data_IF_188421492826
#
_entry.id   IF_188421492826
#
_cell.length_a   1.000
_cell.length_b   1.000
_cell.length_c   1.000
_cell.angle_alpha   90.00
_cell.angle_beta   90.00
_cell.angle_gamma   90.00
#
_symmetry.space_group_name_H-M   'P 1'
#
loop_
_entity.id
_entity.type
_entity.pdbx_description
1 polymer ?
#
# COMPACT_ATOMS: atom_id res chain seq x y z
N UNK A 1 -18.82 44.45 -23.67
CA UNK A 1 -18.65 43.88 -22.03
C UNK A 1 -19.70 42.99 -21.89
N UNK A 2 -18.94 41.88 -21.85
CA UNK A 2 -19.48 40.74 -21.31
C UNK A 2 -18.49 40.06 -20.67
N UNK A 3 -19.31 39.06 -19.16
CA UNK A 3 -17.87 38.04 -19.13
C UNK A 3 -17.86 37.19 -19.22
N UNK A 4 -15.96 36.97 -18.81
CA UNK A 4 -15.66 35.57 -18.90
C UNK A 4 -15.95 34.87 -17.86
N UNK A 5 -16.95 33.45 -18.57
CA UNK A 5 -17.11 32.45 -17.60
C UNK A 5 -15.76 31.48 -17.34
N UNK A 6 -15.56 31.42 -16.12
CA UNK A 6 -14.62 31.02 -15.42
C UNK A 6 -15.10 29.38 -15.66
N UNK A 7 -14.62 28.34 -16.53
CA UNK A 7 -14.44 27.20 -16.17
C UNK A 7 -13.87 26.42 -15.07
N UNK A 8 -14.87 26.50 -13.85
CA UNK A 8 -14.43 25.59 -13.20
C UNK A 8 -14.15 23.93 -13.34
N UNK A 9 -13.42 22.90 -13.94
CA UNK A 9 -12.60 22.05 -13.86
C UNK A 9 -13.55 20.95 -12.30
N UNK A 10 -14.69 20.39 -12.50
CA UNK A 10 -15.39 19.38 -11.40
C UNK A 10 -14.43 18.72 -11.82
N UNK A 11 -13.40 17.95 -10.59
CA UNK A 11 -12.71 16.89 -10.59
C UNK A 11 -13.48 15.99 -9.87
N UNK A 12 -14.40 15.04 -10.82
CA UNK A 12 -15.10 14.00 -9.70
C UNK A 12 -13.87 13.06 -9.10
N UNK A 13 -14.16 13.11 -7.54
CA UNK A 13 -12.90 12.22 -7.19
C UNK A 13 -13.57 10.79 -7.34
N UNK A 14 -13.26 9.93 -7.69
CA UNK A 14 -13.35 8.39 -8.13
C UNK A 14 -13.35 7.39 -6.76
N UNK A 15 -13.84 7.70 -5.55
CA UNK A 15 -13.75 6.54 -4.58
C UNK A 15 -14.67 5.64 -4.98
N UNK A 16 -14.35 4.36 -5.33
CA UNK A 16 -15.24 3.21 -5.72
C UNK A 16 -15.09 3.10 -7.55
N UNK A 17 -14.53 2.30 -7.81
CA UNK A 17 -14.67 1.51 -9.04
C UNK A 17 -13.48 1.07 -9.74
N UNK A 18 -13.05 -0.02 -8.81
CA UNK A 18 -11.97 -1.13 -9.44
C UNK A 18 -13.51 -2.10 -10.48
N UNK A 19 -13.48 -1.83 -11.82
CA UNK A 19 -13.34 -2.67 -12.76
C UNK A 19 -13.49 -2.05 -13.91
N UNK A 20 -12.77 -2.36 -14.87
CA UNK A 20 -13.11 -1.63 -16.73
C UNK A 20 -12.23 -0.71 -16.87
N UNK A 21 -10.79 -0.85 -17.46
CA UNK A 21 -10.38 -0.33 -18.36
C UNK A 21 -9.72 -2.12 -19.32
N UNK A 22 -10.83 -2.44 -20.26
CA UNK A 22 -10.55 -3.41 -20.82
C UNK A 22 -10.19 -3.17 -22.28
N UNK A 23 -9.17 -3.21 -22.25
CA UNK A 23 -8.15 -2.91 -23.92
C UNK A 23 -8.39 -4.46 -24.87
N UNK A 24 -8.77 -3.96 -25.86
CA UNK A 24 -9.22 -4.62 -26.83
C UNK A 24 -7.57 -5.60 -27.62
N UNK A 25 -7.52 -6.97 -27.46
CA UNK A 25 -6.89 -7.63 -28.55
C UNK A 25 -6.13 -8.68 -27.27
N UNK A 26 -6.37 -10.07 -27.62
CA UNK A 26 -5.37 -11.17 -27.44
C UNK A 26 -5.09 -11.84 -26.10
N UNK A 27 -6.15 -11.58 -25.02
CA UNK A 27 -5.99 -12.77 -24.09
C UNK A 27 -7.59 -13.41 -23.92
N UNK A 28 -7.47 -14.67 -23.67
CA UNK A 28 -8.44 -15.45 -23.20
C UNK A 28 -9.15 -15.10 -22.20
N UNK A 29 -10.56 -14.66 -22.17
CA UNK A 29 -11.24 -14.63 -21.06
C UNK A 29 -10.70 -15.73 -19.63
N UNK A 30 -10.34 -15.52 -18.92
CA UNK A 30 -10.20 -16.81 -17.95
C UNK A 30 -10.99 -16.33 -16.95
N UNK A 31 -12.08 -16.37 -16.70
CA UNK A 31 -13.32 -16.61 -15.29
C UNK A 31 -13.23 -15.84 -13.99
N UNK A 32 -12.79 -14.70 -14.11
CA UNK A 32 -13.07 -14.35 -12.40
C UNK A 32 -12.10 -14.64 -11.19
N UNK A 33 -10.38 -14.99 -11.76
CA UNK A 33 -9.62 -15.78 -10.86
C UNK A 33 -8.30 -14.40 -10.88
N UNK A 34 -8.40 -14.14 -9.47
CA UNK A 34 -7.13 -13.31 -8.99
C UNK A 34 -5.91 -13.73 -9.41
N UNK A 35 -5.68 -13.46 -10.36
CA UNK A 35 -4.27 -13.64 -10.71
C UNK A 35 -3.11 -13.03 -9.58
N UNK A 36 -2.30 -13.65 -8.81
CA UNK A 36 -1.98 -13.03 -7.80
C UNK A 36 -0.66 -12.56 -8.17
N UNK A 37 0.13 -12.78 -9.29
CA UNK A 37 1.26 -11.93 -9.37
C UNK A 37 0.70 -10.68 -9.67
N UNK A 38 -0.29 -10.33 -10.36
CA UNK A 38 -0.75 -9.64 -11.00
C UNK A 38 -1.07 -8.06 -9.78
N UNK A 39 -2.11 -8.83 -8.70
CA UNK A 39 -2.63 -8.19 -8.16
C UNK A 39 -1.55 -7.61 -6.90
N UNK A 40 -0.45 -8.72 -6.38
CA UNK A 40 0.44 -8.81 -5.28
C UNK A 40 1.37 -7.68 -5.60
N UNK A 41 1.97 -7.54 -7.47
CA UNK A 41 2.83 -6.48 -7.83
C UNK A 41 1.98 -4.99 -8.40
N UNK A 42 1.01 -5.14 -8.10
CA UNK A 42 -0.08 -4.20 -8.43
C UNK A 42 -0.22 -3.40 -7.05
N UNK A 43 -0.30 -3.85 -6.30
CA UNK A 43 -0.32 -3.34 -4.64
C UNK A 43 1.19 -2.39 -4.41
N UNK A 44 1.98 -3.50 -4.88
CA UNK A 44 3.52 -2.93 -4.47
C UNK A 44 3.62 -1.61 -5.10
N UNK A 45 2.98 -1.28 -6.75
CA UNK A 45 3.71 -0.30 -7.22
C UNK A 45 2.35 0.99 -6.32
N UNK A 46 1.67 0.83 -6.73
CA UNK A 46 0.42 1.75 -5.84
C UNK A 46 1.16 2.22 -4.39
N UNK A 47 1.58 1.67 -3.38
CA UNK A 47 2.43 1.60 -2.45
C UNK A 47 3.27 2.85 -2.69
N UNK A 48 4.18 2.44 -3.58
CA UNK A 48 5.31 3.09 -3.88
C UNK A 48 4.93 4.31 -4.79
N UNK A 49 4.02 4.29 -5.35
CA UNK A 49 3.78 5.41 -6.05
C UNK A 49 3.20 6.72 -5.06
N UNK A 50 2.11 6.27 -4.14
CA UNK A 50 1.10 6.70 -3.09
C UNK A 50 2.50 7.13 -1.98
N UNK A 51 3.61 6.68 -1.85
CA UNK A 51 4.86 7.07 -0.43
C UNK A 51 5.46 8.42 -1.59
N UNK A 52 5.50 8.19 -3.13
CA UNK A 52 6.60 9.37 -3.54
C UNK A 52 5.52 10.99 -3.45
N UNK A 53 4.29 10.33 -3.56
CA UNK A 53 3.26 10.94 -3.95
C UNK A 53 2.87 12.23 -2.03
N UNK A 54 2.99 11.32 -1.25
CA UNK A 54 2.54 11.75 0.21
C UNK A 54 4.35 12.84 0.32
N UNK A 55 4.91 12.14 -0.20
CA UNK A 55 6.47 13.10 -0.25
C UNK A 55 6.51 14.29 -0.74
N UNK A 56 6.06 14.31 -2.41
CA UNK A 56 5.77 15.62 -3.04
C UNK A 56 5.03 16.64 -2.15
N UNK A 57 3.80 16.15 -1.43
CA UNK A 57 2.68 16.73 -0.79
C UNK A 57 3.40 17.57 0.81
N UNK A 58 4.00 17.10 1.01
CA UNK A 58 5.37 17.45 2.20
C UNK A 58 6.15 18.36 1.84
N UNK A 59 6.46 18.50 0.89
CA UNK A 59 7.62 19.51 0.12
C UNK A 59 6.82 20.63 -0.14
N UNK A 60 5.64 20.22 -0.94
CA UNK A 60 4.43 21.45 -1.72
C UNK A 60 3.82 22.20 -0.07
N UNK A 61 4.16 21.71 1.05
CA UNK A 61 3.10 22.15 1.94
C UNK A 61 1.73 21.81 1.86
N UNK A 62 1.37 20.85 1.28
CA UNK A 62 0.41 20.41 1.40
C UNK A 62 -0.21 19.16 2.41
N UNK A 63 -0.71 19.42 3.41
CA UNK A 63 -0.51 18.83 4.78
C UNK A 63 -1.79 18.16 4.81
N UNK A 64 -3.11 18.44 3.90
CA UNK A 64 -4.27 17.84 4.29
C UNK A 64 -4.26 16.96 3.06
N UNK A 65 -3.70 16.89 1.64
CA UNK A 65 -3.61 16.34 1.00
C UNK A 65 -2.43 15.14 1.97
N UNK A 66 -1.37 15.37 2.22
CA UNK A 66 -0.26 14.29 2.83
C UNK A 66 -0.95 13.36 3.69
N UNK A 67 -1.61 14.07 4.25
CA UNK A 67 -2.88 13.39 5.31
C UNK A 67 -3.68 12.64 4.82
N UNK A 68 -4.61 12.64 3.57
CA UNK A 68 -5.50 11.90 2.96
C UNK A 68 -4.78 10.53 2.41
N UNK A 69 -3.62 11.15 1.96
CA UNK A 69 -2.83 10.00 1.36
C UNK A 69 -2.19 9.20 1.97
N UNK A 70 -1.61 9.10 3.02
CA UNK A 70 -0.87 8.81 4.24
C UNK A 70 -1.85 7.59 4.92
N UNK A 71 -3.34 8.54 4.70
CA UNK A 71 -4.83 7.50 5.53
C UNK A 71 -4.83 6.53 4.38
N UNK A 72 -4.98 6.68 3.51
CA UNK A 72 -5.43 5.69 2.04
C UNK A 72 -4.33 4.40 1.91
N UNK A 73 -2.90 4.86 2.15
CA UNK A 73 -1.93 4.05 2.57
C UNK A 73 -2.02 3.04 3.52
N UNK A 74 -2.09 3.81 4.55
CA UNK A 74 -2.14 3.01 6.14
C UNK A 74 -3.47 1.99 6.10
N UNK A 75 -4.70 2.18 4.90
CA UNK A 75 -5.97 1.40 5.05
C UNK A 75 -5.37 0.25 3.80
N UNK A 76 -4.82 0.50 3.03
CA UNK A 76 -4.32 -0.17 1.58
C UNK A 76 -3.24 -1.46 1.96
N UNK A 77 -2.08 -0.82 3.24
CA UNK A 77 -1.29 -1.66 2.99
C UNK A 77 -1.52 -2.73 4.01
N UNK A 78 -2.49 -2.28 5.46
CA UNK A 78 -2.85 -3.46 6.61
C UNK A 78 -3.44 -4.87 6.03
N UNK A 79 -4.28 -4.79 5.17
CA UNK A 79 -4.75 -5.83 4.37
C UNK A 79 -3.63 -6.92 3.44
N UNK A 80 -2.51 -5.51 2.99
CA UNK A 80 -1.88 -6.75 1.84
C UNK A 80 -0.73 -7.51 3.28
N UNK A 81 -0.27 -6.64 4.30
CA UNK A 81 0.53 -6.79 4.77
C UNK A 81 0.01 -8.18 5.43
N UNK A 82 -1.04 -8.12 6.35
CA UNK A 82 -1.20 -9.25 6.94
C UNK A 82 -1.78 -10.60 6.00
N UNK A 83 -2.54 -10.13 4.87
CA UNK A 83 -1.70 -11.37 3.82
C UNK A 83 -0.68 -11.81 3.49
N UNK A 84 0.49 -10.94 3.91
CA UNK A 84 1.58 -11.61 3.27
C UNK A 84 2.71 -12.48 5.04
N UNK A 85 1.87 -11.22 5.99
CA UNK A 85 2.36 -12.21 7.42
C UNK A 85 1.64 -13.49 7.46
N UNK A 86 0.20 -13.90 7.32
CA UNK A 86 -0.69 -14.90 7.68
C UNK A 86 -0.21 -16.04 6.74
N UNK A 87 -0.27 -15.61 5.45
CA UNK A 87 -0.17 -16.61 4.02
C UNK A 87 0.70 -16.44 3.07
N UNK A 88 1.52 -16.02 3.35
CA UNK A 88 2.55 -15.55 2.25
C UNK A 88 4.21 -16.21 2.59
N UNK A 89 4.69 -15.71 3.84
CA UNK A 89 5.73 -15.79 4.64
C UNK A 89 5.93 -16.96 4.82
N UNK A 90 4.74 -17.50 5.95
CA UNK A 90 4.75 -19.16 5.95
C UNK A 90 5.40 -20.06 4.78
N UNK A 91 5.27 -19.67 3.55
CA UNK A 91 5.56 -20.03 2.62
C UNK A 91 6.89 -20.27 2.12
N UNK A 92 7.30 -19.10 2.92
CA UNK A 92 9.18 -19.08 2.47
C UNK A 92 9.47 -19.68 3.45
N UNK A 93 9.35 -20.01 4.47
CA UNK A 93 10.61 -20.65 5.75
C UNK A 93 11.31 -21.66 4.89
N UNK A 94 10.75 -22.56 3.97
CA UNK A 94 11.62 -23.43 3.50
C UNK A 94 12.28 -23.61 2.49
N UNK A 95 12.44 -22.09 1.91
CA UNK A 95 13.15 -21.23 1.18
C UNK A 95 14.28 -20.30 1.47
N UNK A 96 13.85 -19.47 2.65
CA UNK A 96 14.98 -19.18 3.15
C UNK A 96 14.77 -18.67 4.82
N UNK A 97 14.84 -19.74 5.39
CA UNK A 97 15.04 -19.40 6.77
C UNK A 97 14.21 -19.29 7.58
N UNK A 98 13.75 -19.13 8.56
CA UNK A 98 12.99 -19.00 9.92
C UNK A 98 13.22 -17.44 10.29
N UNK A 99 14.40 -17.11 9.69
CA UNK A 99 15.69 -15.70 10.80
C UNK A 99 15.15 -14.91 9.54
N UNK A 100 15.14 -15.27 8.49
CA UNK A 100 14.54 -13.92 7.13
C UNK A 100 13.39 -13.68 7.12
N UNK A 101 12.52 -14.70 7.61
CA UNK A 101 10.87 -14.39 7.38
C UNK A 101 10.70 -13.70 8.82
N UNK A 102 11.41 -13.65 10.02
CA UNK A 102 11.31 -12.50 10.96
C UNK A 102 11.81 -11.13 10.57
N UNK A 103 12.69 -11.16 10.12
CA UNK A 103 13.40 -9.85 9.65
C UNK A 103 12.11 -9.15 8.51
N UNK A 104 11.67 -9.66 7.99
CA UNK A 104 10.45 -9.35 7.14
C UNK A 104 9.32 -9.37 7.61
N UNK A 105 9.00 -9.58 9.07
CA UNK A 105 7.82 -9.80 10.17
C UNK A 105 8.56 -8.40 10.57
N UNK A 106 9.41 -7.85 11.11
CA UNK A 106 9.80 -6.84 11.65
C UNK A 106 10.01 -5.48 11.18
N UNK A 107 10.08 -5.48 9.55
CA UNK A 107 10.19 -4.51 8.22
C UNK A 107 8.71 -4.12 8.74
N UNK A 108 7.77 -5.05 8.05
CA UNK A 108 6.38 -4.44 8.60
C UNK A 108 6.16 -3.85 9.88
N UNK A 109 6.51 -3.90 10.64
CA UNK A 109 6.24 -3.55 12.12
C UNK A 109 7.01 -2.09 11.85
N UNK A 110 7.77 -1.86 12.02
CA UNK A 110 9.11 -0.58 11.17
C UNK A 110 8.28 0.57 10.23
N UNK A 111 7.47 -0.34 9.09
CA UNK A 111 6.34 0.56 8.20
C UNK A 111 5.13 1.11 9.00
N UNK A 112 4.39 0.18 9.87
CA UNK A 112 3.18 0.83 10.39
C UNK A 112 3.55 1.98 11.77
N UNK A 113 4.49 1.76 12.17
CA UNK A 113 5.14 2.54 13.07
C UNK A 113 5.58 4.05 12.29
N UNK A 114 6.02 3.70 11.29
CA UNK A 114 6.10 5.24 10.20
C UNK A 114 4.88 5.58 9.89
N UNK A 115 3.95 5.25 9.56
CA UNK A 115 2.80 5.40 9.12
C UNK A 115 1.67 6.30 10.36
N UNK A 116 1.87 5.70 11.49
CA UNK A 116 1.62 6.12 13.04
C UNK A 116 2.31 7.59 13.00
N UNK A 117 3.45 7.57 13.04
CA UNK A 117 4.29 8.92 13.10
C UNK A 117 3.81 9.81 11.98
N UNK A 118 3.76 9.67 10.76
CA UNK A 118 3.49 10.80 10.09
C UNK A 118 2.13 11.09 10.00
N UNK A 119 0.89 10.13 10.45
CA UNK A 119 -0.02 10.77 10.71
C UNK A 119 -0.18 11.76 11.94
N UNK A 120 -0.18 10.91 12.81
CA UNK A 120 0.42 12.05 14.40
C UNK A 120 0.61 13.27 14.21
N UNK A 121 1.66 13.45 13.32
CA UNK A 121 2.55 14.16 13.20
C UNK A 121 2.07 15.85 11.81
N UNK A 122 1.11 15.01 10.72
CA UNK A 122 0.33 15.65 10.42
C UNK A 122 -0.59 16.41 10.60
N UNK A 123 -1.62 15.48 11.99
CA UNK A 123 -3.09 16.10 12.34
C UNK A 123 -2.25 17.18 13.25
N UNK A 124 -1.58 17.62 13.68
CA UNK A 124 -1.46 18.51 14.53
C UNK A 124 -0.67 20.07 14.02
N UNK A 125 -1.19 19.77 12.23
CA UNK A 125 -0.79 21.05 11.49
C UNK A 125 0.15 21.18 10.51
N UNK A 126 0.69 22.51 10.95
CA UNK A 126 1.79 22.84 9.83
C UNK A 126 3.58 22.61 10.61
N UNK A 127 3.88 21.66 9.50
CA UNK A 127 5.54 21.37 9.95
C UNK A 127 6.11 22.13 9.72
N UNK A 128 7.70 22.32 10.35
CA UNK A 128 8.65 22.78 9.89
C UNK A 128 9.13 22.30 9.44
N UNK A 129 10.87 23.03 8.50
CA UNK A 129 11.47 21.70 7.40
C UNK A 129 11.76 21.09 7.73
N UNK A 130 12.47 20.98 9.45
CA UNK A 130 13.22 19.56 9.91
C UNK A 130 12.47 18.76 10.21
N UNK A 131 11.21 18.60 10.60
CA UNK A 131 9.71 18.47 10.59
C UNK A 131 9.45 17.17 9.36
N UNK A 132 9.58 17.57 8.18
CA UNK A 132 9.25 17.59 7.13
C UNK A 132 10.18 16.57 6.63
N UNK A 133 11.79 17.53 6.82
CA UNK A 133 13.03 16.79 6.32
C UNK A 133 13.19 15.09 6.94
N UNK A 134 12.31 14.96 8.50
CA UNK A 134 12.31 14.00 9.30
C UNK A 134 11.29 12.53 9.01
N UNK A 135 10.35 13.46 8.38
CA UNK A 135 9.01 12.49 7.59
C UNK A 135 9.26 12.32 6.31
N UNK A 136 10.14 13.00 5.67
CA UNK A 136 10.57 12.31 4.04
C UNK A 136 11.43 11.12 4.29
N UNK A 137 12.64 10.94 5.43
CA UNK A 137 13.66 10.34 5.62
C UNK A 137 12.98 8.77 6.16
N UNK A 138 11.57 8.93 7.21
CA UNK A 138 10.83 8.05 7.79
C UNK A 138 10.28 7.40 5.77
N UNK A 139 9.41 8.15 5.82
CA UNK A 139 8.95 7.21 3.59
C UNK A 139 9.87 6.73 3.07
N UNK A 140 11.16 7.20 3.13
CA UNK A 140 11.93 6.66 2.20
C UNK A 140 12.36 5.30 2.66
N UNK A 141 12.28 4.93 3.97
CA UNK A 141 12.67 3.65 4.82
C UNK A 141 11.73 3.03 4.25
N UNK A 142 10.29 3.22 4.50
CA UNK A 142 9.28 2.45 4.17
C UNK A 142 8.95 2.33 2.36
N UNK A 143 9.83 3.36 1.73
CA UNK A 143 9.70 3.54 0.30
C UNK A 143 10.24 1.69 -0.23
N UNK A 144 11.66 1.97 0.14
CA UNK A 144 12.86 0.97 0.45
C UNK A 144 12.08 -0.50 0.70
N UNK A 145 11.61 -0.69 1.93
CA UNK A 145 10.59 -1.85 2.22
C UNK A 145 10.10 -2.40 0.78
N UNK A 146 8.86 -1.44 0.75
CA UNK A 146 8.28 -1.91 -0.38
C UNK A 146 8.89 -2.57 -1.49
N UNK A 147 10.37 -1.68 -1.94
CA UNK A 147 10.54 -1.78 -3.35
C UNK A 147 11.15 -3.36 -3.17
N UNK A 148 11.90 -3.76 -1.67
CA UNK A 148 12.39 -5.04 -1.64
C UNK A 148 11.58 -5.97 -1.51
N UNK A 149 10.60 -5.67 -0.90
CA UNK A 149 9.16 -6.55 -0.46
C UNK A 149 8.56 -6.82 -1.64
N UNK A 150 8.85 -6.29 -3.06
CA UNK A 150 8.77 -6.61 -4.45
C UNK A 150 9.49 -7.72 -4.64
N UNK A 151 10.70 -7.91 -4.71
CA UNK A 151 11.08 -9.01 -4.67
C UNK A 151 10.61 -10.71 -4.31
N UNK A 152 10.03 -10.18 -3.01
CA UNK A 152 9.51 -11.75 -2.75
C UNK A 152 8.23 -12.52 -4.03
N UNK A 153 7.75 -11.76 -4.85
CA UNK A 153 7.10 -12.45 -5.77
C UNK A 153 8.03 -13.86 -6.50
N UNK A 154 9.48 -12.95 -6.71
CA UNK A 154 10.11 -13.86 -7.13
C UNK A 154 10.52 -15.62 -5.93
N UNK A 155 10.37 -14.96 -4.99
CA UNK A 155 10.10 -16.24 -4.01
C UNK A 155 8.63 -17.10 -4.24
N UNK A 156 8.04 -16.30 -4.42
CA UNK A 156 6.12 -17.34 -4.74
C UNK A 156 6.15 -18.08 -5.93
N UNK A 157 6.95 -17.68 -7.31
CA UNK A 157 7.09 -18.46 -8.07
C UNK A 157 7.61 -19.97 -8.08
N UNK A 158 8.53 -20.32 -7.14
CA UNK A 158 8.70 -21.72 -6.58
C UNK A 158 7.75 -22.34 -6.24
N UNK A 159 6.39 -21.44 -5.53
CA UNK A 159 4.77 -22.06 -5.53
C UNK A 159 4.45 -23.42 -5.88
N UNK A 160 3.82 -24.08 -5.49
CA UNK A 160 2.54 -24.88 -6.51
C UNK A 160 1.81 -24.11 -7.19
N UNK A 161 1.44 -24.25 -8.38
CA UNK A 161 0.55 -23.49 -9.37
C UNK A 161 -0.85 -23.32 -8.10
N UNK A 162 -1.73 -24.59 -7.80
CA UNK A 162 -2.78 -24.29 -6.93
C UNK A 162 -2.25 -23.45 -5.66
N UNK A 163 -1.28 -23.59 -5.56
CA UNK A 163 -1.20 -22.67 -4.46
C UNK A 163 -0.94 -21.02 -4.77
N UNK A 164 -0.43 -20.40 -5.26
CA UNK A 164 -0.37 -19.54 -6.00
C UNK A 164 -2.27 -18.73 -6.68
N UNK A 165 -2.59 -19.87 -6.45
CA UNK A 165 -4.25 -19.67 -7.23
C UNK A 165 -5.51 -19.35 -6.23
N UNK A 166 -4.46 -20.04 -4.77
CA UNK A 166 -5.42 -19.71 -3.54
C UNK A 166 -4.71 -18.72 -2.78
N UNK A 167 -3.78 -18.15 -2.90
CA UNK A 167 -3.36 -16.81 -2.55
C UNK A 167 -3.55 -15.93 -2.92
N UNK A 168 -3.52 -15.86 -4.35
CA UNK A 168 -4.50 -15.11 -5.00
C UNK A 168 -5.94 -14.57 -4.82
N UNK A 169 -6.33 -15.58 -4.50
CA UNK A 169 -7.79 -15.43 -4.07
C UNK A 169 -7.86 -14.50 -2.42
N UNK A 170 -6.60 -15.26 -1.59
CA UNK A 170 -7.01 -14.70 -0.55
C UNK A 170 -6.21 -12.97 -0.36
N UNK A 171 -5.15 -12.65 -0.95
CA UNK A 171 -4.85 -11.78 -1.36
C UNK A 171 -6.15 -10.36 -1.55
N UNK A 172 -7.06 -10.92 -2.29
CA UNK A 172 -8.46 -9.81 -2.83
C UNK A 172 -9.31 -10.22 -1.84
N UNK A 173 -9.46 -10.98 -0.88
CA UNK A 173 -10.15 -11.43 0.07
C UNK A 173 -10.20 -10.65 1.11
N UNK A 174 -9.02 -10.68 1.46
CA UNK A 174 -8.45 -9.64 2.44
C UNK A 174 -8.58 -8.20 2.46
N UNK A 175 -8.67 -7.45 1.05
CA UNK A 175 -8.56 -6.68 1.09
C UNK A 175 -10.06 -5.83 1.37
N UNK A 176 -11.01 -6.24 0.98
CA UNK A 176 -12.68 -6.09 1.38
C UNK A 176 -12.35 -5.32 2.88
N UNK A 177 -11.15 -6.17 3.77
CA UNK A 177 -11.12 -5.70 5.57
C UNK A 177 -11.33 -4.06 5.43
N UNK A 178 -10.16 -3.66 4.89
CA UNK A 178 -9.83 -1.97 4.59
C UNK A 178 -9.25 -2.06 6.06
N UNK A 179 -8.41 -2.85 6.77
CA UNK A 179 -8.34 -2.45 8.16
C UNK A 179 -6.46 -1.72 8.18
N UNK A 180 -6.53 -0.74 8.65
CA UNK A 180 -5.59 0.31 8.49
C UNK A 180 -3.97 -0.69 9.51
N UNK A 181 -3.32 -0.91 8.06
CA UNK A 181 -2.15 -1.11 8.90
C UNK A 181 -1.58 -0.69 10.64
N UNK A 182 -1.66 0.14 10.84
CA UNK A 182 -1.10 0.63 12.20
C UNK A 182 -2.45 0.07 13.39
N UNK A 183 -3.65 -0.18 12.95
CA UNK A 183 -4.66 -0.87 13.96
C UNK A 183 -4.12 -2.31 13.71
N UNK A 184 -3.74 -2.92 12.48
CA UNK A 184 -3.57 -4.29 12.41
C UNK A 184 -2.35 -4.65 13.59
N UNK A 185 -1.50 -4.39 13.46
CA UNK A 185 0.16 -4.13 13.86
C UNK A 185 -0.34 -3.55 15.16
N UNK A 186 -1.43 -3.07 15.94
CA UNK A 186 -1.62 -3.12 17.22
C UNK A 186 -0.85 -1.45 17.51
N UNK A 187 0.08 -0.32 16.78
CA UNK A 187 0.31 0.78 17.00
C UNK A 187 -0.77 1.67 16.85
N UNK A 188 -2.01 1.88 16.72
CA UNK A 188 -3.01 2.59 16.70
C UNK A 188 -3.97 1.65 17.51
N UNK A 189 -4.67 2.11 18.61
CA UNK A 189 -6.29 1.48 18.69
C UNK A 189 -7.11 0.97 17.85
N UNK A 190 -8.07 0.96 17.53
CA UNK A 190 -8.94 0.37 16.68
C UNK A 190 -10.03 1.80 17.23
N UNK A 191 -10.42 2.54 16.07
CA UNK A 191 -11.27 3.29 16.08
C UNK A 191 -12.82 2.73 16.16
N UNK A 192 -13.63 2.41 17.33
CA UNK A 192 -14.59 2.32 17.38
C UNK A 192 -15.50 2.83 16.55
#
# INVERSE_FOLDING_TARGET
>A
MEPKEVAFCNMEWRIGNFVAVRLQGLFKEVDGMADFFAEFRGDHRWVMQTLLEVQRALEQRQWERALELVEALDRATGPHMEFEEKHLYPEFVPLVGQERVQEMLNDHGGAAQILQRVKGRLRQGALSDEEVAALKGDLQRFLRHAADCEGSALLAEALPPERIEELGRLLVSLRATGRPLTVYRGVAAAQD
#
